data_IF_315717401504
#
_entry.id   IF_315717401504
#
_cell.length_a   1.000
_cell.length_b   1.000
_cell.length_c   1.000
_cell.angle_alpha   90.00
_cell.angle_beta   90.00
_cell.angle_gamma   90.00
#
_symmetry.space_group_name_H-M   'P 1'
#
loop_
_entity.id
_entity.type
_entity.pdbx_description
1 polymer ?
#
# COMPACT_ATOMS: atom_id res chain seq x y z
N UNK A 1 18.19 15.40 -5.99
CA UNK A 1 16.56 15.16 -6.63
C UNK A 1 16.19 14.14 -5.82
N UNK A 2 14.92 14.51 -5.42
CA UNK A 2 14.22 14.79 -3.79
C UNK A 2 13.37 13.21 -4.55
N UNK A 3 13.39 11.61 -4.37
CA UNK A 3 12.93 10.55 -5.12
C UNK A 3 11.54 10.22 -4.03
N UNK A 4 11.31 11.13 -2.98
CA UNK A 4 9.93 10.81 -2.72
C UNK A 4 8.41 10.98 -3.68
N UNK A 5 9.00 10.34 -4.72
CA UNK A 5 7.33 10.23 -5.42
C UNK A 5 6.87 9.17 -5.01
N UNK A 6 5.69 9.53 -4.09
CA UNK A 6 4.73 8.72 -3.15
C UNK A 6 3.58 8.42 -4.22
N UNK A 7 3.37 7.37 -4.85
CA UNK A 7 2.95 7.32 -6.17
C UNK A 7 1.15 7.26 -5.47
N UNK A 8 0.04 7.81 -6.21
CA UNK A 8 -0.92 8.11 -5.53
C UNK A 8 -1.82 7.12 -6.61
N UNK A 9 -2.86 6.08 -5.20
CA UNK A 9 -3.38 4.93 -6.05
C UNK A 9 -4.76 4.79 -5.27
N UNK A 10 -5.66 4.54 -5.81
CA UNK A 10 -6.82 4.03 -5.54
C UNK A 10 -7.04 2.84 -4.74
N UNK A 11 -7.28 3.42 -3.16
CA UNK A 11 -7.23 2.33 -2.51
C UNK A 11 -9.01 1.76 -2.37
N UNK A 12 -8.83 0.30 -2.48
CA UNK A 12 -10.49 0.00 -2.33
C UNK A 12 -10.63 -0.78 -1.24
N UNK A 13 -9.80 -1.43 -0.46
CA UNK A 13 -9.60 -2.37 0.28
C UNK A 13 -9.11 -1.96 1.84
N UNK A 14 -9.36 -2.43 3.12
CA UNK A 14 -7.99 -2.16 4.08
C UNK A 14 -8.60 -3.09 4.90
N UNK A 15 -7.80 -4.48 5.59
CA UNK A 15 -7.81 -5.38 6.61
C UNK A 15 -6.97 -6.11 7.33
N UNK A 16 -7.32 -6.47 8.52
CA UNK A 16 -6.37 -7.03 9.24
C UNK A 16 -6.00 -8.00 8.79
N UNK A 17 -4.62 -8.45 8.90
CA UNK A 17 -4.18 -9.49 8.31
C UNK A 17 -3.39 -10.25 9.34
N UNK A 18 -2.96 -11.62 9.56
CA UNK A 18 -2.49 -12.38 10.80
C UNK A 18 -0.39 -11.79 10.09
N UNK A 19 0.43 -12.25 11.16
CA UNK A 19 1.51 -11.78 10.82
C UNK A 19 2.00 -12.31 12.02
N UNK A 20 3.84 -12.39 11.95
CA UNK A 20 4.73 -13.25 12.74
C UNK A 20 5.04 -12.71 14.03
N UNK A 21 4.47 -11.88 14.18
CA UNK A 21 4.88 -10.48 15.71
C UNK A 21 4.55 -11.62 17.03
N UNK A 22 5.40 -11.51 18.31
CA UNK A 22 5.61 -11.64 19.05
C UNK A 22 5.39 -10.63 20.38
N UNK A 23 4.27 -10.31 21.14
CA UNK A 23 4.94 -9.80 21.98
C UNK A 23 6.31 -9.86 23.34
N UNK A 24 6.54 -9.50 23.67
CA UNK A 24 7.77 -8.87 24.98
C UNK A 24 7.27 -10.25 25.83
N UNK A 25 6.32 -11.17 25.84
CA UNK A 25 5.68 -12.00 26.65
C UNK A 25 6.13 -13.53 26.42
N UNK A 26 6.34 -13.26 24.99
CA UNK A 26 5.63 -14.51 23.85
C UNK A 26 4.74 -15.03 23.28
N UNK A 27 3.86 -13.88 24.03
CA UNK A 27 2.20 -13.97 22.83
C UNK A 27 1.86 -13.98 21.53
N UNK A 28 1.52 -14.56 20.69
CA UNK A 28 1.74 -14.40 19.31
C UNK A 28 0.52 -13.14 19.14
N UNK A 29 0.52 -11.82 18.28
CA UNK A 29 -0.57 -11.16 18.37
C UNK A 29 -0.48 -11.57 17.09
N UNK A 30 -2.34 -11.90 16.82
CA UNK A 30 -3.14 -12.84 15.55
C UNK A 30 -2.96 -11.86 14.67
N UNK A 31 -3.56 -10.66 14.82
CA UNK A 31 -3.08 -9.70 13.56
C UNK A 31 -2.13 -8.19 14.25
N UNK A 32 -1.13 -8.80 13.48
CA UNK A 32 -0.57 -7.35 13.34
C UNK A 32 0.16 -7.34 11.77
N UNK A 33 -0.84 -6.71 11.09
CA UNK A 33 -0.01 -6.73 9.89
C UNK A 33 -1.79 -5.75 9.08
N UNK A 34 -1.52 -4.73 8.27
CA UNK A 34 -2.36 -4.24 7.33
C UNK A 34 -2.57 -4.80 6.35
N UNK A 35 -3.39 -5.36 5.26
CA UNK A 35 -3.49 -6.03 4.17
C UNK A 35 -4.09 -4.44 3.43
N UNK A 36 -3.51 -3.63 2.52
CA UNK A 36 -4.59 -2.81 2.02
C UNK A 36 -4.80 -3.28 0.32
N UNK A 37 -5.67 -3.02 0.31
CA UNK A 37 -5.92 -3.05 -1.63
C UNK A 37 -6.40 -1.94 -2.58
N UNK A 38 -5.19 -1.91 -3.49
CA UNK A 38 -5.28 -0.96 -4.32
C UNK A 38 -5.93 -1.36 -5.96
N UNK A 39 -5.98 -0.62 -6.96
CA UNK A 39 -6.67 -0.74 -8.38
C UNK A 39 -5.20 0.38 -9.26
N UNK A 40 -4.51 -0.63 -9.79
CA UNK A 40 -3.61 -0.19 -10.53
C UNK A 40 -3.84 -0.21 -12.44
N UNK A 41 -3.29 0.28 -13.03
CA UNK A 41 -3.84 0.37 -14.52
C UNK A 41 -3.12 -1.12 -15.21
N UNK A 42 -3.38 -1.62 -16.05
CA UNK A 42 -2.79 -2.80 -16.59
C UNK A 42 -1.49 -1.92 -17.48
N UNK A 43 -0.87 -2.75 -17.86
CA UNK A 43 0.29 -2.41 -18.69
C UNK A 43 -0.35 -2.10 -20.29
N UNK A 44 0.63 -1.44 -20.89
CA UNK A 44 0.50 -1.74 -22.56
C UNK A 44 0.32 -3.07 -22.91
N UNK A 45 1.22 -3.61 -22.88
CA UNK A 45 0.76 -5.20 -23.22
C UNK A 45 -0.34 -6.07 -22.79
N UNK A 46 -0.57 -5.74 -21.49
CA UNK A 46 -1.72 -6.68 -21.29
C UNK A 46 -3.05 -6.32 -21.84
N UNK A 47 -3.08 -4.65 -22.27
CA UNK A 47 -4.25 -3.88 -22.71
C UNK A 47 -3.84 -4.37 -24.36
N UNK A 48 -2.90 -4.16 -24.67
CA UNK A 48 -2.90 -4.90 -26.36
C UNK A 48 -3.61 -6.65 -26.44
N UNK A 49 -3.36 -7.65 -25.46
CA UNK A 49 -4.08 -8.88 -25.34
C UNK A 49 -5.36 -8.94 -24.51
N UNK A 50 -6.27 -7.42 -24.61
CA UNK A 50 -7.39 -7.42 -24.17
C UNK A 50 -7.79 -7.27 -22.90
N UNK A 51 -7.14 -6.78 -22.17
CA UNK A 51 -7.48 -6.66 -20.86
C UNK A 51 -8.30 -5.34 -20.83
N UNK A 52 -9.49 -5.67 -20.03
CA UNK A 52 -10.12 -3.92 -19.35
C UNK A 52 -10.27 -4.14 -18.12
N UNK A 53 -10.33 -3.03 -17.68
CA UNK A 53 -10.46 -2.45 -16.49
C UNK A 53 -9.04 -2.13 -15.58
N UNK A 54 -8.98 -2.60 -14.26
CA UNK A 54 -7.65 -2.41 -13.31
C UNK A 54 -7.45 -3.95 -12.98
N UNK A 55 -6.05 -3.85 -12.45
CA UNK A 55 -5.16 -5.07 -11.96
C UNK A 55 -5.39 -4.65 -10.62
N UNK A 56 -6.34 -5.55 -9.45
CA UNK A 56 -6.10 -5.50 -8.10
C UNK A 56 -5.10 -6.29 -7.37
N UNK A 57 -4.37 -5.09 -6.93
CA UNK A 57 -3.17 -5.35 -6.06
C UNK A 57 -2.76 -5.02 -4.62
N UNK A 58 -2.34 -6.11 -3.91
CA UNK A 58 -2.57 -6.13 -2.32
C UNK A 58 -1.01 -6.04 -1.72
N UNK A 59 -0.90 -4.58 -1.05
CA UNK A 59 0.46 -4.28 -0.41
C UNK A 59 -0.12 -5.09 1.10
N UNK A 60 0.94 -4.75 2.00
CA UNK A 60 0.89 -5.15 3.11
C UNK A 60 1.90 -4.24 4.18
N UNK A 61 1.33 -3.57 5.30
CA UNK A 61 2.02 -2.45 6.01
C UNK A 61 1.96 -3.52 7.09
N UNK A 62 3.35 -3.36 8.11
CA UNK A 62 3.48 -4.03 9.38
C UNK A 62 3.37 -2.95 10.12
N UNK A 63 2.82 -3.82 11.13
CA UNK A 63 2.14 -2.86 12.58
C UNK A 63 0.47 -3.18 12.23
N UNK A 64 -0.22 -3.65 13.46
CA UNK A 64 -2.09 -3.42 13.74
C UNK A 64 -1.86 -2.07 13.69
N UNK A 65 -0.88 -1.17 14.26
CA UNK A 65 -2.22 0.01 14.53
C UNK A 65 -2.18 0.84 12.94
N UNK A 66 -2.00 0.70 11.94
CA UNK A 66 -2.39 1.28 10.92
C UNK A 66 -3.62 1.08 10.60
N UNK A 67 -4.04 -0.25 10.42
CA UNK A 67 -5.69 -0.36 10.45
C UNK A 67 -6.71 0.41 11.31
N UNK A 68 -6.47 0.69 12.71
CA UNK A 68 -6.91 1.51 13.21
C UNK A 68 -7.16 2.90 12.91
N UNK A 69 -5.90 3.37 12.03
CA UNK A 69 -5.66 4.71 11.76
C UNK A 69 -6.60 4.85 10.89
N UNK A 70 -6.64 3.60 10.01
CA UNK A 70 -7.32 4.05 8.32
C UNK A 70 -8.90 3.43 8.39
N UNK A 71 -9.31 2.83 9.92
CA UNK A 71 -10.74 2.23 9.79
C UNK A 71 -11.91 3.31 9.37
N UNK A 72 -11.97 4.27 9.46
CA UNK A 72 -12.75 5.69 9.62
C UNK A 72 -12.81 6.09 7.60
N UNK A 73 -11.61 5.74 7.05
CA UNK A 73 -11.55 5.98 5.35
C UNK A 73 -12.81 5.64 4.98
N UNK A 74 -13.43 6.52 4.30
CA UNK A 74 -14.63 6.32 3.04
C UNK A 74 -13.73 5.58 2.13
N UNK A 75 -14.41 4.13 1.34
CA UNK A 75 -13.48 3.75 0.31
C UNK A 75 -14.58 3.19 -0.57
N UNK A 76 -14.44 3.33 -2.04
CA UNK A 76 -12.67 3.98 -2.14
C UNK A 76 -12.10 5.05 -2.05
N UNK A 77 -11.37 5.32 -2.52
CA UNK A 77 -10.57 6.33 -2.00
C UNK A 77 -9.05 6.85 -2.32
N UNK A 78 -8.47 7.92 -3.38
CA UNK A 78 -7.13 7.63 -3.24
C UNK A 78 -6.20 8.47 -2.21
N UNK A 79 -5.19 7.50 -1.95
CA UNK A 79 -4.02 7.62 -1.16
C UNK A 79 -2.72 8.16 -1.91
N UNK A 80 -2.17 8.66 -1.29
CA UNK A 80 -0.68 8.12 -1.31
C UNK A 80 0.12 6.86 -0.72
N UNK A 81 1.04 6.44 -1.60
CA UNK A 81 1.48 5.19 -1.48
C UNK A 81 2.69 5.48 -0.70
N UNK A 82 2.97 5.43 0.85
CA UNK A 82 4.83 5.49 1.45
C UNK A 82 5.21 4.25 1.28
N UNK A 83 6.46 4.33 0.97
CA UNK A 83 7.07 3.51 0.45
C UNK A 83 8.43 3.76 1.51
N UNK A 84 9.09 2.92 1.92
CA UNK A 84 10.62 2.86 2.74
C UNK A 84 11.25 2.01 1.89
N UNK A 85 12.49 2.04 2.03
CA UNK A 85 13.56 0.80 1.66
C UNK A 85 14.05 0.12 2.37
N UNK A 86 13.73 -1.45 2.64
CA UNK A 86 13.84 -2.34 3.44
C UNK A 86 15.55 -3.14 2.88
N UNK A 87 16.27 -2.76 3.85
CA UNK A 87 17.74 -3.61 3.82
C UNK A 87 17.72 -4.50 4.21
N UNK A 88 16.92 -5.49 5.11
CA UNK A 88 17.36 -6.51 5.74
C UNK A 88 17.26 -7.83 5.06
N UNK A 89 16.55 -7.98 3.90
CA UNK A 89 17.59 -8.77 3.07
C UNK A 89 18.40 -8.92 2.23
N UNK A 90 18.44 -9.85 1.56
CA UNK A 90 19.72 -10.38 0.67
C UNK A 90 20.14 -8.98 -0.42
N UNK A 91 18.67 -8.66 -0.84
CA UNK A 91 18.60 -7.51 -1.60
C UNK A 91 17.59 -6.28 -0.83
N UNK A 92 18.24 -4.94 -1.51
CA UNK A 92 17.06 -3.75 -0.62
C UNK A 92 15.67 -4.17 -1.85
N UNK A 93 14.31 -3.96 -1.07
CA UNK A 93 13.43 -3.70 -1.46
C UNK A 93 12.47 -2.78 -0.99
N UNK A 94 11.77 -2.37 -1.91
CA UNK A 94 10.76 -1.11 -1.39
C UNK A 94 9.31 -1.62 -0.95
N UNK A 95 9.07 -1.18 0.60
CA UNK A 95 7.68 -2.10 1.39
C UNK A 95 7.00 -0.70 1.71
N UNK A 96 5.54 -1.14 1.32
CA UNK A 96 4.83 0.14 1.88
C UNK A 96 4.82 -0.01 3.61
N UNK A 97 4.60 1.65 3.66
CA UNK A 97 5.35 1.53 5.33
C UNK A 97 4.01 2.52 5.66
N UNK A 98 2.97 2.98 4.76
CA UNK A 98 2.01 3.92 5.29
C UNK A 98 1.43 4.06 3.95
N UNK A 99 -0.37 4.75 4.61
CA UNK A 99 -0.94 5.17 3.17
C UNK A 99 -1.26 6.91 3.67
N UNK A 100 -1.29 7.70 2.92
CA UNK A 100 -1.74 9.07 3.13
C UNK A 100 -3.16 9.44 1.98
N UNK A 101 -3.73 9.93 2.88
CA UNK A 101 -5.41 10.20 2.38
C UNK A 101 -5.38 11.60 2.30
N UNK A 102 -4.51 12.49 2.74
CA UNK A 102 -5.10 14.00 2.44
C UNK A 102 -3.96 13.89 1.03
N UNK A 103 -3.19 13.62 0.91
CA UNK A 103 -2.06 13.90 -0.63
C UNK A 103 -2.79 14.05 -1.59
N UNK A 104 -2.73 15.12 -2.53
CA UNK A 104 -3.53 15.84 -3.30
C UNK A 104 -2.39 15.50 -4.42
N UNK A 105 -3.28 14.60 -5.33
CA UNK A 105 -2.18 14.46 -6.66
C UNK A 105 -2.03 15.58 -7.20
N UNK A 106 -0.67 15.90 -7.44
CA UNK A 106 0.30 16.52 -8.15
C UNK A 106 0.10 16.39 -9.47
N UNK A 107 -0.90 17.42 -10.26
CA UNK A 107 -1.32 18.01 -11.33
C UNK A 107 0.05 17.48 -12.27
N UNK A 108 0.17 16.63 -12.90
CA UNK A 108 1.58 16.38 -13.86
C UNK A 108 1.26 17.56 -15.07
N UNK A 109 1.79 18.91 -14.74
CA UNK A 109 2.15 19.57 -16.06
C UNK A 109 3.01 18.52 -17.06
N UNK A 110 2.32 18.08 -18.15
CA UNK A 110 2.99 18.04 -19.22
C UNK A 110 3.56 19.16 -20.15
N UNK A 111 4.89 18.91 -20.07
CA UNK A 111 5.83 19.62 -20.72
C UNK A 111 5.56 19.48 -22.32
#
# INVERSE_FOLDING_TARGET
MNNSQHPIMTVTGIRKAAGDFTDDKGKTIEFSNTVVTVLQNYSERELEQGAIGFKSTDYKIKGAQFFNDYMHQKLPAEAAMIFDWDFTGKQPKAVLVALDFNAKKQEVKSL
#
